data_IF_798146308048
#
_entry.id   IF_798146308048
#
_cell.length_a   1.000
_cell.length_b   1.000
_cell.length_c   1.000
_cell.angle_alpha   90.00
_cell.angle_beta   90.00
_cell.angle_gamma   90.00
#
_symmetry.space_group_name_H-M   'P 1'
#
loop_
_entity.id
_entity.type
_entity.pdbx_description
1 polymer ?
#
# COMPACT_ATOMS: atom_id res chain seq x y z
N UNK A 1 -12.24 3.95 -0.34
CA UNK A 1 -13.65 3.47 -1.12
C UNK A 1 -13.90 3.89 -1.86
N UNK A 2 -13.89 5.11 -2.69
CA UNK A 2 -14.43 6.02 -4.02
C UNK A 2 -13.24 4.79 -4.86
N UNK A 3 -12.33 4.39 -4.61
CA UNK A 3 -11.54 3.78 -6.12
C UNK A 3 -12.34 2.18 -6.62
N UNK A 4 -13.23 1.89 -5.70
CA UNK A 4 -14.11 0.94 -5.70
C UNK A 4 -14.80 1.21 -7.16
N UNK A 5 -14.91 2.49 -7.81
CA UNK A 5 -15.42 3.22 -9.66
C UNK A 5 -14.75 2.81 -10.03
N UNK A 6 -14.00 2.51 -9.81
CA UNK A 6 -12.80 1.94 -11.32
C UNK A 6 -13.05 0.49 -11.68
N UNK A 7 -13.93 -0.34 -10.95
CA UNK A 7 -14.41 -1.71 -11.21
C UNK A 7 -15.33 -2.03 -12.04
N UNK A 8 -15.98 -0.84 -11.35
CA UNK A 8 -16.98 -0.74 -12.68
C UNK A 8 -17.36 -0.07 -13.82
N UNK A 9 -16.56 0.82 -13.72
CA UNK A 9 -15.88 1.40 -15.25
C UNK A 9 -15.05 0.66 -15.99
N UNK A 10 -14.45 -0.48 -15.64
CA UNK A 10 -13.42 -1.37 -16.13
C UNK A 10 -14.61 -2.50 -16.94
N UNK A 11 -15.45 -2.97 -15.75
CA UNK A 11 -16.52 -3.21 -16.45
C UNK A 11 -17.23 -3.45 -17.80
N UNK A 12 -17.73 -1.81 -17.39
CA UNK A 12 -18.42 -0.95 -18.57
C UNK A 12 -17.77 -1.40 -19.83
N UNK A 13 -16.47 -1.06 -19.78
CA UNK A 13 -15.46 -0.72 -20.97
C UNK A 13 -14.69 -2.14 -21.37
N UNK A 14 -14.83 -2.87 -20.89
CA UNK A 14 -14.53 -4.66 -21.14
C UNK A 14 -15.60 -4.65 -22.08
N UNK A 15 -17.38 -5.12 -20.93
CA UNK A 15 -18.68 -5.27 -21.56
C UNK A 15 -18.87 -4.34 -22.90
N UNK A 16 -18.18 -3.32 -23.43
CA UNK A 16 -18.47 -2.50 -24.35
C UNK A 16 -17.55 -3.18 -25.86
N UNK A 17 -16.19 -3.40 -25.25
CA UNK A 17 -15.23 -3.78 -26.33
C UNK A 17 -15.82 -4.40 -26.17
N UNK A 18 -16.18 -5.95 -26.10
CA UNK A 18 -16.56 -7.57 -26.56
C UNK A 18 -17.88 -7.05 -27.45
N UNK A 19 -18.64 -6.18 -26.75
CA UNK A 19 -19.72 -6.02 -27.89
C UNK A 19 -19.38 -5.05 -28.89
N UNK A 20 -18.46 -4.47 -29.10
CA UNK A 20 -17.83 -4.06 -30.49
C UNK A 20 -17.30 -5.23 -30.85
N UNK A 21 -16.48 -5.78 -30.73
CA UNK A 21 -15.92 -7.23 -31.19
C UNK A 21 -17.31 -8.34 -31.77
N UNK A 22 -18.36 -8.65 -31.13
CA UNK A 22 -19.52 -9.17 -31.29
C UNK A 22 -20.62 -8.91 -30.34
N UNK A 23 -21.87 -8.17 -31.75
CA UNK A 23 -22.90 -7.50 -31.68
C UNK A 23 -23.48 -8.58 -31.15
N UNK A 24 -23.60 -10.26 -31.42
CA UNK A 24 -24.16 -11.17 -30.36
C UNK A 24 -23.98 -11.20 -29.07
N UNK A 25 -22.93 -10.54 -28.48
CA UNK A 25 -22.40 -10.79 -26.87
C UNK A 25 -23.54 -9.67 -26.73
N UNK A 26 -23.64 -8.27 -27.08
CA UNK A 26 -24.92 -7.52 -26.11
C UNK A 26 -25.98 -8.74 -26.03
N UNK A 27 -26.87 -9.27 -26.89
CA UNK A 27 -27.85 -9.66 -27.37
C UNK A 27 -27.88 -10.75 -26.23
N UNK A 28 -26.64 -11.90 -26.31
CA UNK A 28 -26.36 -12.30 -24.95
C UNK A 28 -26.73 -12.11 -23.48
N UNK A 29 -25.89 -11.21 -23.40
CA UNK A 29 -25.34 -11.17 -21.89
C UNK A 29 -26.24 -9.44 -21.28
N UNK A 30 -27.05 -8.55 -22.00
CA UNK A 30 -27.29 -7.64 -21.65
C UNK A 30 -28.07 -7.58 -20.31
N UNK A 31 -28.42 -8.38 -20.06
CA UNK A 31 -29.73 -8.70 -18.94
C UNK A 31 -28.37 -8.75 -17.41
N UNK A 32 -27.74 -9.88 -17.56
CA UNK A 32 -26.65 -10.11 -16.82
C UNK A 32 -25.53 -8.81 -16.35
N UNK A 33 -25.31 -7.69 -17.18
CA UNK A 33 -24.46 -6.92 -17.17
C UNK A 33 -25.67 -6.03 -16.49
N UNK A 34 -26.77 -5.66 -17.12
CA UNK A 34 -27.81 -4.71 -16.47
C UNK A 34 -27.72 -4.97 -14.54
N UNK A 35 -28.12 -6.36 -14.32
CA UNK A 35 -28.06 -6.65 -12.89
C UNK A 35 -26.56 -6.70 -12.00
N UNK A 36 -25.71 -6.62 -13.02
CA UNK A 36 -24.02 -6.48 -12.13
C UNK A 36 -24.24 -4.62 -11.83
N UNK A 37 -24.48 -4.31 -13.30
CA UNK A 37 -24.61 -2.52 -12.94
C UNK A 37 -25.47 -2.28 -11.74
N UNK A 38 -26.60 -2.69 -11.69
CA UNK A 38 -27.30 -2.53 -10.65
C UNK A 38 -27.38 -2.92 -9.21
N UNK A 39 -26.72 -4.39 -9.33
CA UNK A 39 -26.29 -4.29 -8.17
C UNK A 39 -25.31 -4.09 -7.30
N UNK A 40 -24.29 -3.42 -7.98
CA UNK A 40 -22.93 -2.61 -7.61
C UNK A 40 -23.37 -1.55 -6.94
N UNK A 41 -24.48 -0.74 -7.88
CA UNK A 41 -24.95 0.79 -7.40
C UNK A 41 -26.22 0.51 -5.59
N UNK A 42 -26.70 -0.45 -5.82
CA UNK A 42 -27.70 -0.84 -4.72
C UNK A 42 -26.75 -1.22 -3.63
N UNK A 43 -25.60 -2.03 -3.72
CA UNK A 43 -24.75 -2.27 -2.45
C UNK A 43 -24.09 -0.75 -2.35
N UNK A 44 -23.77 -0.49 -2.99
CA UNK A 44 -22.82 0.72 -2.84
C UNK A 44 -23.68 1.52 -2.12
N UNK A 45 -25.26 2.43 -2.19
CA UNK A 45 -25.99 2.58 -1.34
C UNK A 45 -25.93 2.21 -0.21
N UNK A 46 -26.24 1.06 -0.51
CA UNK A 46 -26.76 0.46 1.15
C UNK A 46 -25.82 0.84 1.94
N UNK A 47 -24.28 0.07 2.02
CA UNK A 47 -23.04 -0.23 2.53
C UNK A 47 -22.40 1.15 2.61
N UNK A 48 -22.71 2.31 2.04
CA UNK A 48 -22.29 3.93 1.81
C UNK A 48 -23.48 4.77 2.75
N UNK A 49 -23.67 5.35 3.92
CA UNK A 49 -24.33 5.85 4.52
C UNK A 49 -24.79 7.38 3.76
N UNK A 50 -23.37 7.99 3.66
CA UNK A 50 -23.84 9.15 2.98
C UNK A 50 -23.78 9.52 1.78
N UNK A 51 -24.17 7.93 1.20
CA UNK A 51 -24.99 8.47 -0.02
C UNK A 51 -26.67 8.22 0.33
N UNK A 52 -27.25 7.89 1.53
CA UNK A 52 -28.19 8.13 1.79
C UNK A 52 -29.29 9.11 1.68
N UNK A 53 -28.59 10.66 1.59
CA UNK A 53 -29.57 11.45 1.41
C UNK A 53 -29.47 12.01 0.02
N UNK A 54 -28.47 12.33 -0.77
CA UNK A 54 -27.68 12.72 -1.99
C UNK A 54 -27.06 12.02 -2.48
N UNK A 55 -27.72 10.79 -3.22
CA UNK A 55 -26.63 10.03 -3.56
C UNK A 55 -25.76 10.25 -4.78
N UNK A 56 -26.60 11.16 -5.37
CA UNK A 56 -24.91 11.58 -6.73
C UNK A 56 -24.48 12.53 -6.76
N UNK A 57 -25.22 14.08 -5.91
CA UNK A 57 -24.59 15.02 -5.50
C UNK A 57 -23.05 14.34 -4.02
N UNK A 58 -23.42 13.64 -2.88
CA UNK A 58 -22.24 12.93 -2.31
C UNK A 58 -21.54 12.09 -2.74
N UNK A 59 -21.79 11.45 -3.94
CA UNK A 59 -20.83 10.84 -4.64
C UNK A 59 -19.53 11.44 -5.23
N UNK A 60 -20.38 12.58 -5.90
CA UNK A 60 -19.19 13.85 -6.81
C UNK A 60 -18.58 14.25 -5.41
N UNK A 61 -18.99 15.34 -4.53
CA UNK A 61 -18.16 15.51 -3.19
C UNK A 61 -17.01 14.89 -3.28
N UNK A 62 -17.59 13.37 -2.66
CA UNK A 62 -16.62 12.91 -2.17
C UNK A 62 -15.30 12.67 -3.29
N UNK A 63 -15.92 12.42 -4.43
CA UNK A 63 -14.84 12.51 -5.57
C UNK A 63 -13.74 13.83 -5.35
N UNK A 64 -14.18 15.18 -5.48
CA UNK A 64 -13.71 16.40 -5.27
C UNK A 64 -13.43 16.12 -4.11
N UNK A 65 -13.62 16.02 -2.75
CA UNK A 65 -13.27 15.91 -1.45
C UNK A 65 -11.72 14.94 -1.72
N UNK A 66 -11.63 13.35 -1.95
CA UNK A 66 -10.64 13.04 -1.79
C UNK A 66 -9.76 13.40 -3.09
N UNK A 67 -9.61 13.61 -3.97
CA UNK A 67 -9.18 14.47 -5.01
C UNK A 67 -8.07 15.41 -4.42
N UNK A 68 -9.19 16.09 -3.54
CA UNK A 68 -8.35 17.58 -3.07
C UNK A 68 -7.60 17.67 -1.74
N UNK A 69 -7.85 16.55 -1.10
CA UNK A 69 -8.09 16.49 0.56
C UNK A 69 -6.62 17.06 0.62
N UNK A 70 -6.60 18.20 1.66
CA UNK A 70 -5.31 18.75 2.38
C UNK A 70 -5.49 17.91 3.64
N UNK A 71 -4.09 16.90 3.92
CA UNK A 71 -3.91 16.65 4.75
C UNK A 71 -3.19 17.90 6.01
N UNK A 72 -2.66 18.94 5.04
CA UNK A 72 -1.68 19.95 6.17
C UNK A 72 -0.61 19.42 6.74
N UNK A 73 -0.19 18.02 6.62
CA UNK A 73 1.34 17.57 7.30
C UNK A 73 2.36 16.54 5.97
N UNK A 74 3.49 16.68 6.69
CA UNK A 74 5.01 16.57 5.93
C UNK A 74 4.70 15.37 5.95
N UNK A 75 5.11 14.64 5.21
CA UNK A 75 5.71 12.83 4.77
C UNK A 75 7.20 13.46 4.66
N UNK A 76 7.74 12.21 5.29
CA UNK A 76 9.45 12.20 5.39
C UNK A 76 9.78 11.57 4.42
N UNK A 77 10.29 11.52 3.03
CA UNK A 77 10.33 10.65 1.79
C UNK A 77 11.54 11.08 1.24
N UNK A 78 12.50 9.99 1.06
CA UNK A 78 13.45 10.32 -0.07
C UNK A 78 14.55 11.25 1.27
N UNK A 79 14.65 11.28 2.45
CA UNK A 79 15.74 12.25 3.53
C UNK A 79 15.16 13.51 3.84
N UNK A 80 13.93 14.00 2.74
CA UNK A 80 13.26 15.11 3.04
C UNK A 80 11.75 15.28 3.21
N UNK A 81 11.39 16.31 4.17
CA UNK A 81 10.19 16.51 4.75
C UNK A 81 9.33 17.41 3.55
N UNK A 82 8.42 16.77 2.79
CA UNK A 82 7.84 17.05 1.99
C UNK A 82 5.96 16.92 1.99
N UNK A 83 5.46 18.33 1.89
CA UNK A 83 4.31 18.35 2.56
C UNK A 83 3.15 17.34 1.39
N UNK A 84 2.61 16.63 2.48
CA UNK A 84 1.54 15.61 1.43
C UNK A 84 0.87 15.74 0.46
N UNK A 85 0.07 17.33 0.51
CA UNK A 85 -0.47 17.99 -1.21
C UNK A 85 0.43 17.50 -2.28
N UNK A 86 2.29 18.18 -1.97
CA UNK A 86 3.28 17.90 -2.99
C UNK A 86 3.64 17.29 -3.78
N UNK A 87 3.56 15.68 -3.36
CA UNK A 87 4.19 14.64 -3.42
C UNK A 87 4.33 14.34 -5.07
N UNK A 88 5.92 13.91 -5.31
CA UNK A 88 6.89 13.74 -6.36
C UNK A 88 5.54 12.68 -7.38
N UNK A 89 5.77 12.67 -8.43
CA UNK A 89 5.14 11.47 -9.07
C UNK A 89 5.26 10.38 -8.82
N UNK A 90 6.39 10.06 -8.34
CA UNK A 90 7.20 8.42 -8.28
C UNK A 90 7.42 8.01 -6.81
N UNK A 91 6.09 8.89 -6.07
CA UNK A 91 6.43 8.34 -4.42
C UNK A 91 5.75 6.91 -4.16
N UNK A 92 4.54 6.57 -5.20
CA UNK A 92 3.82 5.55 -4.81
C UNK A 92 4.48 4.21 -5.42
N UNK A 93 5.19 5.11 -6.76
CA UNK A 93 5.98 3.42 -7.24
C UNK A 93 7.28 3.09 -6.72
N UNK A 94 8.08 4.48 -5.85
CA UNK A 94 8.83 3.89 -5.05
C UNK A 94 8.83 3.33 -3.47
N UNK A 95 7.17 3.75 -3.20
CA UNK A 95 6.78 2.88 -2.30
C UNK A 95 6.74 1.65 -2.34
N UNK A 96 6.08 1.24 -3.26
CA UNK A 96 5.67 0.01 -4.00
C UNK A 96 6.87 -1.10 -4.02
N UNK A 97 7.96 -0.48 -4.59
CA UNK A 97 9.45 -1.30 -4.66
C UNK A 97 9.96 -1.65 -3.72
N UNK A 98 10.37 -0.62 -2.41
CA UNK A 98 10.83 -0.95 -1.18
C UNK A 98 10.37 -1.36 -0.29
N UNK A 99 8.86 -1.98 -0.35
CA UNK A 99 8.05 -2.84 0.62
C UNK A 99 7.36 -4.16 0.25
N UNK A 100 8.19 -4.33 -1.05
CA UNK A 100 7.50 -5.35 -1.51
C UNK A 100 9.04 -6.44 -1.70
N UNK A 101 9.05 -7.40 -1.49
CA UNK A 101 10.16 -8.78 -1.82
C UNK A 101 10.62 -8.51 -3.27
N UNK A 102 12.08 -8.39 -3.23
CA UNK A 102 12.90 -8.43 -4.47
C UNK A 102 12.53 -9.75 -5.22
N UNK A 103 11.99 -10.41 -4.96
CA UNK A 103 11.60 -11.75 -5.99
C UNK A 103 10.30 -11.53 -6.54
N UNK A 104 8.94 -10.62 -5.91
CA UNK A 104 8.28 -10.49 -6.22
C UNK A 104 8.52 -9.35 -7.02
N UNK A 105 9.44 -8.33 -7.36
CA UNK A 105 9.59 -7.04 -7.90
C UNK A 105 10.11 -7.58 -9.52
N UNK A 106 11.19 -8.47 -9.30
CA UNK A 106 11.35 -9.41 -10.33
C UNK A 106 10.44 -10.07 -11.47
N UNK A 107 9.36 -10.77 -10.57
CA UNK A 107 8.44 -11.59 -11.64
C UNK A 107 7.28 -10.61 -11.99
N UNK A 108 7.26 -9.42 -10.88
CA UNK A 108 6.16 -8.71 -11.59
C UNK A 108 6.61 -7.89 -12.85
N UNK A 109 7.70 -7.37 -13.19
CA UNK A 109 7.83 -7.05 -14.40
C UNK A 109 8.51 -7.75 -15.52
N UNK A 110 8.78 -9.05 -15.29
CA UNK A 110 8.89 -9.89 -16.46
C UNK A 110 7.21 -10.69 -16.81
N UNK A 111 6.18 -10.80 -15.61
CA UNK A 111 4.92 -10.91 -16.05
C UNK A 111 4.28 -9.57 -16.32
N UNK A 112 4.43 -8.63 -16.03
CA UNK A 112 4.37 -7.01 -16.85
C UNK A 112 4.53 -7.23 -18.22
N UNK A 113 5.25 -7.14 -18.22
CA UNK A 113 6.80 -7.29 -19.89
C UNK A 113 5.89 -8.20 -20.79
N UNK A 114 5.65 -9.23 -20.30
CA UNK A 114 5.10 -10.67 -20.94
C UNK A 114 3.56 -10.04 -21.53
N UNK A 115 2.54 -9.50 -20.65
CA UNK A 115 1.51 -9.56 -20.81
C UNK A 115 1.39 -8.50 -21.88
N UNK A 116 2.10 -7.21 -21.74
CA UNK A 116 1.96 -5.94 -22.28
C UNK A 116 2.98 -6.66 -23.92
N UNK A 117 3.41 -7.72 -24.25
CA UNK A 117 4.11 -8.04 -25.63
C UNK A 117 3.14 -8.54 -26.08
N UNK A 118 2.41 -9.35 -25.18
CA UNK A 118 1.12 -10.32 -25.70
C UNK A 118 -0.05 -8.90 -26.64
N UNK A 119 -0.16 -8.06 -25.86
CA UNK A 119 -0.88 -6.43 -26.29
C UNK A 119 -0.71 -6.06 -27.19
N UNK A 120 0.03 -5.67 -27.27
CA UNK A 120 1.81 -4.73 -28.32
C UNK A 120 0.71 -5.95 -29.63
N UNK A 121 1.27 -7.26 -29.53
CA UNK A 121 1.31 -7.86 -30.65
C UNK A 121 0.26 -8.23 -31.46
N UNK A 122 -1.21 -8.28 -30.26
CA UNK A 122 -2.74 -8.33 -30.71
C UNK A 122 -2.74 -6.91 -31.62
N UNK A 123 -2.54 -5.61 -30.54
CA UNK A 123 -3.13 -4.31 -31.75
C UNK A 123 -1.94 -4.40 -32.74
N UNK A 124 -1.02 -4.88 -33.31
CA UNK A 124 -0.36 -5.05 -34.65
C UNK A 124 -1.19 -6.22 -35.36
N UNK A 125 -1.72 -6.75 -35.21
CA UNK A 125 -2.58 -8.03 -35.48
C UNK A 125 -3.82 -7.45 -35.84
N UNK A 126 -4.74 -6.57 -35.45
CA UNK A 126 -5.61 -5.92 -35.64
C UNK A 126 -5.60 -4.87 -37.40
N UNK A 127 -4.73 -4.45 -37.28
CA UNK A 127 -4.23 -3.70 -38.61
C UNK A 127 -4.20 -4.72 -40.27
N UNK A 128 -3.69 -5.97 -39.31
CA UNK A 128 -3.27 -7.23 -40.85
C UNK A 128 -3.86 -7.54 -40.84
N UNK A 129 -5.00 -8.32 -40.28
CA UNK A 129 -6.18 -9.34 -40.31
C UNK A 129 -7.95 -9.44 -40.14
N UNK A 130 -8.21 -10.14 -40.93
CA UNK A 130 -9.95 -9.94 -40.62
C UNK A 130 -10.13 -10.41 -39.21
N UNK A 131 -9.52 -10.70 -38.44
CA UNK A 131 -9.90 -11.38 -37.08
C UNK A 131 -9.87 -9.97 -36.38
N UNK A 132 -10.40 -8.98 -35.89
CA UNK A 132 -10.63 -7.72 -35.25
C UNK A 132 -10.70 -8.43 -33.98
N UNK A 133 -9.73 -9.03 -33.00
CA UNK A 133 -10.30 -9.40 -32.18
C UNK A 133 -8.60 -8.67 -30.39
N UNK A 134 -9.04 -7.74 -29.82
CA UNK A 134 -7.90 -7.64 -29.04
C UNK A 134 -7.43 -8.65 -28.42
N UNK A 135 -8.15 -9.77 -27.84
CA UNK A 135 -7.73 -10.94 -26.57
C UNK A 135 -8.17 -12.25 -27.72
N UNK A 136 -7.18 -13.43 -27.71
CA UNK A 136 -7.67 -14.35 -28.28
C UNK A 136 -8.61 -14.90 -27.51
N UNK A 137 -8.68 -14.78 -26.27
CA UNK A 137 -8.89 -15.96 -25.31
C UNK A 137 -9.33 -14.56 -23.64
N UNK A 138 -10.41 -15.64 -23.17
CA UNK A 138 -10.40 -15.03 -21.20
C UNK A 138 -9.44 -14.91 -20.58
N UNK A 139 -7.81 -15.70 -21.01
CA UNK A 139 -6.97 -15.82 -19.67
C UNK A 139 -6.39 -13.86 -20.33
N UNK A 140 -6.19 -13.96 -21.64
CA UNK A 140 -5.69 -12.52 -22.08
C UNK A 140 -6.32 -11.28 -21.71
N UNK A 141 -7.66 -11.37 -21.56
CA UNK A 141 -9.13 -10.23 -21.08
C UNK A 141 -8.22 -10.20 -19.56
N UNK A 142 -8.00 -11.25 -19.07
CA UNK A 142 -7.74 -10.98 -17.47
C UNK A 142 -6.08 -10.42 -17.32
N UNK A 143 -5.15 -10.50 -18.01
CA UNK A 143 -3.96 -10.19 -18.45
C UNK A 143 -4.19 -8.64 -18.20
N UNK A 144 -5.19 -8.24 -19.40
CA UNK A 144 -5.31 -6.45 -19.57
C UNK A 144 -5.95 -6.35 -18.83
N UNK A 145 -7.11 -6.92 -18.25
CA UNK A 145 -7.46 -5.90 -16.86
C UNK A 145 -7.05 -6.17 -15.49
N UNK A 146 -6.42 -6.84 -15.27
CA UNK A 146 -5.00 -7.02 -13.96
C UNK A 146 -4.11 -5.34 -14.49
N UNK A 147 -3.71 -5.80 -15.44
CA UNK A 147 -2.74 -4.63 -15.86
C UNK A 147 -2.99 -3.02 -15.58
N UNK A 148 -4.21 -2.98 -16.42
CA UNK A 148 -5.32 -1.92 -15.70
C UNK A 148 -5.71 -1.31 -14.70
N UNK A 149 -5.80 -2.48 -13.81
CA UNK A 149 -6.27 -2.14 -12.50
C UNK A 149 -5.22 -1.94 -11.45
N UNK A 150 -4.06 -2.44 -12.20
CA UNK A 150 -3.21 -1.77 -11.73
C UNK A 150 -2.63 -0.42 -11.54
N UNK A 151 -2.20 -0.23 -12.94
CA UNK A 151 -1.97 1.48 -13.26
C UNK A 151 -2.51 2.13 -13.34
N UNK A 152 -3.92 2.23 -13.56
CA UNK A 152 -5.10 2.96 -13.61
C UNK A 152 -5.09 4.27 -12.16
N UNK A 153 -5.21 3.37 -11.06
CA UNK A 153 -5.24 3.98 -10.02
C UNK A 153 -3.97 4.49 -9.73
N UNK A 154 -2.90 4.31 -9.52
CA UNK A 154 -1.61 5.03 -9.41
C UNK A 154 -1.07 6.21 -10.74
N UNK A 155 -1.79 5.91 -12.13
CA UNK A 155 -1.86 6.89 -12.82
C UNK A 155 -2.85 8.32 -12.37
N UNK A 156 -3.90 7.95 -11.98
CA UNK A 156 -4.87 8.96 -11.07
C UNK A 156 -4.64 9.44 -9.78
N UNK A 157 -3.57 8.85 -8.92
CA UNK A 157 -2.89 9.95 -8.11
C UNK A 157 -1.94 10.53 -8.55
N UNK A 158 -1.45 10.37 -9.84
CA UNK A 158 -0.18 11.44 -10.63
C UNK A 158 -1.02 12.59 -10.94
N UNK A 159 -2.15 12.29 -11.71
CA UNK A 159 -2.77 13.24 -12.80
C UNK A 159 -3.48 14.08 -12.26
N UNK A 160 -4.27 13.50 -10.86
CA UNK A 160 -4.83 14.10 -9.63
C UNK A 160 -3.78 14.62 -8.55
N UNK A 161 -2.60 14.86 -8.47
CA UNK A 161 -2.05 15.34 -7.65
C UNK A 161 -2.86 14.93 -6.45
N UNK A 162 -3.36 13.56 -6.28
CA UNK A 162 -3.65 13.13 -5.00
C UNK A 162 -2.85 13.09 -3.97
N UNK A 163 -3.09 13.76 -2.48
CA UNK A 163 -2.94 13.74 -1.38
C UNK A 163 -2.22 12.09 -0.81
N UNK A 164 -1.22 11.61 -0.45
CA UNK A 164 -0.58 10.91 -0.20
C UNK A 164 -0.04 10.87 1.37
N UNK A 165 -0.07 9.57 2.10
CA UNK A 165 0.56 9.21 3.21
C UNK A 165 0.77 8.15 4.03
N UNK A 166 1.52 7.79 4.89
CA UNK A 166 1.90 6.42 5.51
C UNK A 166 2.06 5.62 4.07
N UNK A 167 3.07 5.96 2.99
CA UNK A 167 3.40 5.19 2.17
C UNK A 167 2.35 4.98 1.36
N UNK A 168 2.17 3.60 0.58
CA UNK A 168 1.14 3.77 -0.22
C UNK A 168 -0.16 2.75 -0.11
N UNK A 169 -0.59 2.82 1.01
CA UNK A 169 -1.46 2.39 2.11
C UNK A 169 -2.80 2.74 1.33
N UNK A 170 -2.87 3.72 0.45
CA UNK A 170 -4.36 4.40 0.08
C UNK A 170 -4.61 3.38 -1.53
N UNK A 171 -3.00 2.85 -1.79
CA UNK A 171 -3.61 1.83 -3.07
C UNK A 171 -3.60 0.80 -2.84
N UNK A 172 -3.37 0.18 -1.47
CA UNK A 172 -3.83 -1.51 -0.90
C UNK A 172 -4.22 -2.31 -2.09
N UNK A 173 -5.48 -1.56 -2.63
CA UNK A 173 -6.72 -2.45 -3.15
C UNK A 173 -5.74 -2.79 -4.11
N UNK A 174 -4.87 -2.08 -4.88
CA UNK A 174 -4.00 -3.01 -6.51
C UNK A 174 -2.88 -3.84 -6.13
N UNK A 175 -2.87 -4.18 -4.98
CA UNK A 175 -1.93 -5.17 -4.32
C UNK A 175 -2.35 -7.03 -5.10
N UNK A 176 -3.90 -7.24 -4.95
CA UNK A 176 -4.10 -8.65 -5.51
C UNK A 176 -3.65 -8.03 -7.51
N UNK A 177 -4.07 -7.46 -7.74
CA UNK A 177 -3.04 -7.32 -9.47
C UNK A 177 -1.77 -7.28 -9.49
N UNK A 178 -1.22 -6.57 -9.03
CA UNK A 178 0.49 -6.91 -8.55
C UNK A 178 0.78 -8.32 -8.47
N UNK A 179 0.26 -9.34 -7.32
CA UNK A 179 -0.21 -10.86 -7.50
C UNK A 179 -0.36 -11.38 -8.94
N UNK A 180 -1.16 -11.19 -9.07
CA UNK A 180 -1.52 -11.69 -10.01
C UNK A 180 -0.52 -11.86 -11.74
N UNK A 181 0.10 -10.55 -11.60
CA UNK A 181 0.77 -10.14 -12.51
C UNK A 181 2.22 -10.44 -11.84
N UNK A 182 3.04 -10.73 -10.80
CA UNK A 182 3.78 -11.57 -10.39
C UNK A 182 3.70 -13.24 -10.80
N UNK A 183 2.32 -13.61 -10.60
CA UNK A 183 2.49 -15.24 -10.87
C UNK A 183 2.41 -15.21 -12.67
N UNK A 184 1.45 -14.37 -13.36
CA UNK A 184 2.31 -14.20 -14.86
C UNK A 184 3.59 -13.93 -14.89
N UNK A 185 4.47 -13.92 -14.26
CA UNK A 185 5.46 -13.87 -14.47
C UNK A 185 6.15 -14.91 -13.82
N UNK A 186 6.29 -15.21 -12.65
CA UNK A 186 6.16 -17.12 -12.60
C UNK A 186 6.10 -18.18 -13.66
N UNK A 187 4.74 -17.86 -13.81
CA UNK A 187 4.20 -19.02 -15.34
C UNK A 187 5.40 -18.60 -16.15
N UNK A 188 5.69 -17.51 -16.81
CA UNK A 188 6.24 -17.44 -18.30
C UNK A 188 7.96 -17.24 -18.34
N UNK A 189 8.23 -17.22 -16.97
CA UNK A 189 10.03 -18.07 -16.36
C UNK A 189 9.69 -19.17 -16.15
N UNK A 190 8.77 -20.02 -16.11
CA UNK A 190 8.62 -21.62 -15.58
C UNK A 190 8.15 -22.17 -17.32
N UNK A 191 7.51 -21.05 -18.03
CA UNK A 191 7.39 -21.90 -19.51
C UNK A 191 9.28 -21.81 -20.43
N UNK A 192 9.59 -20.59 -20.12
CA UNK A 192 11.40 -20.41 -20.99
C UNK A 192 12.40 -21.02 -20.40
N UNK A 193 12.24 -21.38 -18.58
CA UNK A 193 13.48 -22.23 -17.93
C UNK A 193 13.22 -23.62 -18.38
N UNK A 194 12.49 -24.31 -18.18
CA UNK A 194 11.80 -25.85 -18.28
C UNK A 194 12.56 -26.34 -19.63
N UNK A 195 13.13 -25.60 -20.52
CA UNK A 195 13.83 -26.37 -21.54
C UNK A 195 15.03 -26.40 -21.06
N UNK A 196 15.77 -26.24 -20.53
CA UNK A 196 17.19 -25.74 -19.89
C UNK A 196 17.52 -26.04 -18.37
N UNK A 197 16.56 -26.70 -17.84
CA UNK A 197 16.87 -26.83 -16.09
C UNK A 197 15.60 -27.69 -16.10
N UNK A 198 16.23 -28.98 -15.06
CA UNK A 198 14.98 -29.95 -14.88
C UNK A 198 13.76 -29.29 -14.01
N UNK A 199 12.54 -30.02 -14.03
CA UNK A 199 11.73 -29.63 -13.20
C UNK A 199 12.25 -29.86 -11.51
N UNK A 200 12.70 -30.76 -11.35
CA UNK A 200 13.06 -30.92 -9.70
C UNK A 200 13.80 -29.41 -8.93
N UNK A 201 14.65 -29.28 -9.71
CA UNK A 201 15.37 -27.85 -9.79
C UNK A 201 14.72 -26.55 -9.64
N UNK A 202 13.81 -26.43 -10.50
CA UNK A 202 13.10 -25.45 -10.43
C UNK A 202 12.24 -25.29 -9.15
N UNK A 203 11.26 -26.65 -8.72
CA UNK A 203 10.65 -26.15 -7.71
C UNK A 203 11.32 -26.01 -6.59
N UNK A 204 12.73 -26.95 -5.99
CA UNK A 204 13.89 -26.41 -5.46
C UNK A 204 13.84 -24.99 -5.63
N UNK A 205 14.11 -24.12 -6.26
CA UNK A 205 14.38 -23.19 -6.36
C UNK A 205 13.32 -21.76 -6.16
N UNK A 206 12.24 -22.53 -6.58
CA UNK A 206 10.65 -21.60 -6.01
C UNK A 206 10.73 -21.74 -4.35
N UNK A 207 11.08 -22.99 -3.88
CA UNK A 207 10.79 -23.41 -2.40
C UNK A 207 11.23 -22.55 -1.65
N UNK A 208 12.96 -22.50 -2.10
CA UNK A 208 13.99 -21.43 -1.23
C UNK A 208 13.50 -20.20 -1.50
N UNK A 209 12.71 -19.99 -2.32
CA UNK A 209 12.19 -18.36 -2.60
C UNK A 209 10.90 -18.37 -1.58
N UNK A 210 10.21 -19.15 -1.56
CA UNK A 210 9.14 -19.12 -0.34
C UNK A 210 9.78 -19.24 0.73
N UNK A 211 10.08 -20.06 1.26
CA UNK A 211 10.71 -20.32 2.83
C UNK A 211 12.00 -18.60 3.18
N UNK A 212 12.34 -18.24 2.19
CA UNK A 212 13.33 -16.74 2.18
C UNK A 212 11.59 -15.60 2.53
N UNK A 213 10.50 -16.02 1.91
CA UNK A 213 9.87 -14.77 1.74
C UNK A 213 8.69 -15.05 3.27
N UNK A 214 8.53 -16.41 4.03
CA UNK A 214 8.10 -16.80 4.70
C UNK A 214 8.97 -16.66 5.87
N UNK A 215 10.05 -16.66 6.25
CA UNK A 215 10.99 -16.21 7.24
C UNK A 215 11.28 -14.76 7.32
N UNK A 216 11.22 -13.99 6.33
CA UNK A 216 10.95 -12.38 6.24
C UNK A 216 9.69 -11.97 7.22
N UNK A 217 8.72 -13.03 6.78
CA UNK A 217 7.45 -12.46 6.93
C UNK A 217 7.42 -12.64 8.69
N UNK A 218 8.21 -13.87 9.58
CA UNK A 218 7.78 -14.85 10.76
C UNK A 218 8.97 -13.42 11.51
N UNK A 219 10.41 -13.26 11.03
CA UNK A 219 10.81 -12.36 11.57
C UNK A 219 10.33 -10.76 12.13
N UNK A 220 9.28 -10.14 10.86
CA UNK A 220 8.53 -8.93 11.17
C UNK A 220 8.00 -9.06 12.08
N UNK A 221 7.59 -10.40 12.44
CA UNK A 221 5.86 -10.39 13.12
C UNK A 221 6.07 -9.78 14.53
N UNK A 222 5.13 -8.94 14.98
CA UNK A 222 3.99 -7.83 15.17
C UNK A 222 4.18 -7.10 13.59
N UNK A 223 5.35 -6.90 13.40
CA UNK A 223 5.66 -5.05 12.61
C UNK A 223 5.93 -5.53 11.39
N UNK A 224 5.14 -6.88 10.66
CA UNK A 224 5.24 -6.21 9.08
C UNK A 224 5.50 -4.62 8.16
N UNK A 225 4.48 -3.67 8.68
CA UNK A 225 4.07 -2.90 8.46
C UNK A 225 5.65 -1.98 8.46
N UNK A 226 6.41 -2.57 8.94
CA UNK A 226 7.93 -2.01 8.67
C UNK A 226 8.91 -2.77 8.02
N UNK A 227 8.60 -3.43 7.22
CA UNK A 227 8.77 -4.59 6.44
C UNK A 227 10.00 -3.27 5.06
N UNK A 228 10.79 -2.81 4.72
CA UNK A 228 11.74 -2.88 3.90
C UNK A 228 12.60 -3.88 3.10
N UNK A 229 12.48 -4.16 1.87
CA UNK A 229 13.45 -5.27 1.29
C UNK A 229 14.79 -4.97 1.54
N UNK A 230 15.81 -5.58 1.06
CA UNK A 230 17.34 -5.94 0.97
C UNK A 230 17.98 -4.31 0.18
N UNK A 231 17.39 -3.55 -0.60
CA UNK A 231 17.57 -2.46 -1.27
C UNK A 231 17.92 -1.35 -0.46
N UNK A 232 16.85 -1.18 0.44
CA UNK A 232 16.46 0.02 1.23
C UNK A 232 16.92 -0.24 2.75
N UNK A 233 16.66 -1.37 3.40
CA UNK A 233 16.16 -1.91 4.84
C UNK A 233 17.40 -1.01 5.78
N UNK A 234 18.49 -0.98 5.44
CA UNK A 234 19.44 -0.81 6.44
C UNK A 234 19.65 0.51 6.29
N UNK A 235 19.03 1.55 5.42
CA UNK A 235 18.72 3.12 5.23
C UNK A 235 17.25 3.80 5.30
N UNK A 236 16.41 2.64 5.45
CA UNK A 236 15.00 3.10 5.49
C UNK A 236 14.63 4.10 6.78
N UNK A 237 15.00 4.15 7.78
CA UNK A 237 14.84 5.09 8.48
C UNK A 237 15.49 6.90 8.46
N UNK A 238 16.59 6.46 7.67
CA UNK A 238 16.81 7.59 7.43
C UNK A 238 16.81 8.34 5.80
N UNK A 239 15.65 7.63 5.17
CA UNK A 239 15.11 8.03 4.06
C UNK A 239 13.33 8.17 3.98
N UNK A 240 13.01 7.39 4.94
CA UNK A 240 11.43 7.21 5.15
C UNK A 240 10.76 7.31 6.20
N UNK A 241 9.56 7.42 6.12
CA UNK A 241 8.92 7.57 7.84
C UNK A 241 8.84 5.70 7.99
N UNK A 242 9.53 5.09 9.35
CA UNK A 242 8.77 4.02 10.01
C UNK A 242 7.91 3.78 11.14
N UNK A 243 7.11 3.43 10.93
CA UNK A 243 6.17 2.60 11.81
C UNK A 243 5.11 4.00 12.28
N UNK A 244 4.13 4.14 11.49
CA UNK A 244 4.16 5.65 10.79
C UNK A 244 2.33 5.32 11.78
N UNK A 245 1.70 3.93 12.27
CA UNK A 245 0.79 3.42 13.10
C UNK A 245 1.52 3.63 14.05
N UNK A 246 3.23 3.68 14.90
CA UNK A 246 2.70 3.36 16.17
C UNK A 246 2.70 1.89 16.95
N UNK A 247 2.98 1.08 15.74
CA UNK A 247 2.92 -0.38 16.65
C UNK A 247 3.84 -0.57 17.67
N UNK A 248 4.71 -0.13 17.32
CA UNK A 248 6.07 -0.64 18.55
C UNK A 248 5.51 0.48 19.86
N UNK A 249 4.64 1.38 20.06
CA UNK A 249 4.42 1.65 21.12
C UNK A 249 3.40 1.08 22.25
N UNK A 250 3.25 -0.24 22.09
CA UNK A 250 3.65 -1.37 23.09
C UNK A 250 4.29 -2.16 23.76
N UNK A 251 5.54 -2.44 23.01
CA UNK A 251 6.30 -3.09 23.44
C UNK A 251 8.08 -1.98 24.22
N UNK A 252 7.37 -0.27 23.55
CA UNK A 252 8.03 0.53 24.68
C UNK A 252 7.56 0.94 25.56
N UNK A 253 6.17 0.53 26.23
CA UNK A 253 5.58 1.15 27.04
C UNK A 253 6.05 -0.31 28.29
N UNK A 254 5.09 -1.65 27.57
CA UNK A 254 5.95 -2.57 28.36
C UNK A 254 7.88 -2.08 28.72
N UNK A 255 8.61 -2.03 27.77
CA UNK A 255 9.61 -1.80 28.07
C UNK A 255 9.84 -0.85 29.49
N UNK A 256 9.33 0.13 29.38
CA UNK A 256 9.55 1.03 30.27
C UNK A 256 8.78 0.44 31.84
N UNK A 257 7.50 0.34 31.65
CA UNK A 257 6.97 -0.33 33.14
C UNK A 257 7.88 -1.39 33.65
N UNK A 258 8.50 -2.43 32.80
CA UNK A 258 9.63 -3.05 33.46
C UNK A 258 10.99 -2.82 33.80
N UNK A 259 11.51 -1.82 33.54
CA UNK A 259 12.64 -1.48 33.74
C UNK A 259 12.34 -0.77 34.58
N UNK A 260 11.36 0.60 34.73
CA UNK A 260 10.63 1.08 36.02
C UNK A 260 10.65 0.40 37.24
N UNK A 261 10.34 -0.72 37.52
CA UNK A 261 10.27 -1.53 38.33
C UNK A 261 10.97 -2.47 39.02
N UNK A 262 12.41 -2.06 38.18
CA UNK A 262 13.57 -2.57 39.05
C UNK A 262 14.54 -1.58 39.62
N UNK A 263 13.95 -0.43 39.51
CA UNK A 263 14.55 0.68 40.06
C UNK A 263 13.70 1.31 41.02
N UNK A 264 12.68 0.82 41.54
CA UNK A 264 11.59 0.76 42.17
C UNK A 264 11.54 1.97 42.55
N UNK A 265 10.73 2.68 40.86
CA UNK A 265 10.04 4.30 40.67
C UNK A 265 8.81 3.79 41.20
N UNK A 266 8.07 5.35 42.12
CA UNK A 266 6.68 4.97 42.51
C UNK A 266 6.42 5.73 41.40
N UNK A 267 6.86 6.88 40.47
CA UNK A 267 6.25 7.12 39.38
C UNK A 267 7.22 7.32 38.03
N UNK A 268 7.38 7.04 36.76
CA UNK A 268 7.84 7.13 35.53
C UNK A 268 7.26 8.68 34.65
N UNK A 269 7.99 9.42 34.07
CA UNK A 269 7.97 10.78 33.58
C UNK A 269 8.26 10.19 31.84
N UNK A 270 7.53 10.48 31.29
CA UNK A 270 7.77 10.00 29.77
C UNK A 270 7.22 10.74 29.03
N UNK A 271 8.29 11.15 28.06
CA UNK A 271 8.14 12.31 26.73
C UNK A 271 8.10 12.18 25.58
N UNK A 272 7.12 12.12 25.06
CA UNK A 272 7.07 11.27 23.15
C UNK A 272 7.32 12.04 22.26
N UNK A 273 8.84 12.18 22.14
CA UNK A 273 9.39 12.86 21.18
C UNK A 273 8.80 12.05 19.43
N UNK A 274 7.18 11.79 19.23
CA UNK A 274 6.93 11.10 18.04
C UNK A 274 5.70 12.11 17.63
N UNK A 275 5.44 11.77 16.92
CA UNK A 275 3.81 12.06 16.22
C UNK A 275 2.76 11.00 17.31
N UNK A 276 3.21 9.66 16.98
CA UNK A 276 2.27 8.64 17.99
C UNK A 276 2.04 8.97 19.02
N UNK A 277 0.59 9.08 19.52
CA UNK A 277 0.50 9.24 21.40
C UNK A 277 0.52 8.34 21.71
N UNK A 278 1.42 8.44 22.55
CA UNK A 278 2.07 6.68 23.40
C UNK A 278 0.95 6.77 24.72
N UNK A 279 0.12 7.83 25.01
CA UNK A 279 -0.46 7.65 26.20
C UNK A 279 -1.80 6.85 25.84
N UNK A 280 -2.34 6.89 24.13
CA UNK A 280 -3.82 5.79 23.77
C UNK A 280 -3.25 4.51 23.40
N UNK A 281 -1.96 4.29 23.41
CA UNK A 281 -1.80 2.93 23.36
C UNK A 281 -1.78 2.07 25.05
N UNK A 282 -1.84 2.73 26.34
CA UNK A 282 -2.31 2.20 27.43
C UNK A 282 -3.12 2.18 28.33
N UNK A 283 -4.01 2.95 27.28
CA UNK A 283 -5.93 2.96 27.36
C UNK A 283 -5.97 1.21 27.12
N UNK A 284 -5.59 1.37 24.94
CA UNK A 284 -5.91 0.59 24.60
C UNK A 284 -5.35 -1.11 25.08
N UNK A 285 -4.62 -0.65 25.96
CA UNK A 285 -3.73 -2.27 26.76
C UNK A 285 -4.36 -2.62 28.09
N UNK A 286 -5.30 -1.38 28.57
CA UNK A 286 -5.98 -1.80 29.83
C UNK A 286 -4.66 -2.02 30.98
N UNK A 287 -3.66 -1.27 30.75
CA UNK A 287 -2.43 -1.04 31.57
C UNK A 287 -3.22 0.04 32.66
N UNK A 288 -2.84 -0.79 33.95
CA UNK A 288 -3.45 0.74 35.03
C UNK A 288 -1.87 1.31 35.49
N UNK A 289 -1.97 2.23 34.84
CA UNK A 289 -0.48 3.11 34.17
C UNK A 289 -0.49 4.40 35.33
N UNK A 290 -0.94 3.94 36.87
CA UNK A 290 -1.00 5.28 37.55
C UNK A 290 0.62 5.60 38.04
N UNK A 291 1.16 4.93 37.46
CA UNK A 291 2.62 5.28 37.46
C UNK A 291 3.06 6.23 36.88
N UNK A 292 2.61 6.41 35.62
CA UNK A 292 3.08 6.68 34.16
C UNK A 292 2.51 8.21 33.97
N UNK A 293 3.22 8.98 34.12
CA UNK A 293 3.17 10.41 33.51
C UNK A 293 3.45 10.96 32.07
N UNK A 294 2.43 11.02 31.54
CA UNK A 294 3.00 11.29 29.98
C UNK A 294 3.04 13.36 30.12
N UNK A 295 4.24 13.66 29.47
CA UNK A 295 4.58 15.13 29.78
C UNK A 295 4.26 15.48 27.99
N UNK A 296 4.00 16.20 28.00
CA UNK A 296 4.18 17.47 27.02
C UNK A 296 5.52 17.41 26.34
N UNK A 297 5.84 17.72 25.17
CA UNK A 297 7.17 17.75 24.28
C UNK A 297 7.97 18.76 24.72
N UNK A 298 7.65 19.62 25.55
CA UNK A 298 8.14 20.77 26.31
C UNK A 298 8.70 20.90 27.71
N UNK A 299 8.64 19.70 28.13
CA UNK A 299 9.07 19.26 29.82
C UNK A 299 10.38 18.89 29.62
N UNK A 300 11.37 19.67 30.36
CA UNK A 300 13.19 19.20 30.34
C UNK A 300 13.46 18.15 30.89
N UNK A 301 13.02 17.66 31.97
CA UNK A 301 13.58 16.65 32.54
C UNK A 301 12.92 15.60 32.15
N UNK A 302 12.43 14.88 32.00
CA UNK A 302 11.61 13.16 31.42
C UNK A 302 12.96 12.09 31.89
N UNK A 303 12.21 11.33 32.68
CA UNK A 303 13.03 9.69 32.77
C UNK A 303 13.24 8.58 31.55
N UNK A 304 12.10 8.74 30.48
CA UNK A 304 11.95 8.11 29.79
C UNK A 304 11.47 9.29 28.04
N UNK A 305 12.24 8.73 27.46
CA UNK A 305 12.02 9.84 25.77
C UNK A 305 11.56 9.01 24.86
N UNK A 306 10.52 8.76 24.25
CA UNK A 306 9.75 7.35 23.55
C UNK A 306 9.97 8.42 22.14
N UNK A 307 10.72 7.37 20.59
CA UNK A 307 10.27 8.03 19.81
C UNK A 307 10.59 7.02 18.70
N UNK A 308 9.29 7.04 17.60
CA UNK A 308 9.25 6.09 16.48
C UNK A 308 10.39 6.60 15.07
N UNK A 309 11.06 7.79 15.19
CA UNK A 309 11.89 8.44 14.36
C UNK A 309 10.63 9.53 13.60
N UNK A 310 9.06 9.56 13.90
CA UNK A 310 8.68 10.31 13.32
C UNK A 310 8.50 11.85 13.48
N UNK A 311 8.79 12.94 12.92
CA UNK A 311 9.20 14.57 12.89
C UNK A 311 10.36 14.87 13.69
N UNK A 312 11.20 13.88 14.88
CA UNK A 312 12.07 14.85 15.50
C UNK A 312 13.40 14.89 14.81
N UNK A 313 13.17 14.51 13.55
CA UNK A 313 14.45 14.99 12.30
C UNK A 313 13.85 16.58 11.91
N UNK A 314 12.47 16.94 11.22
CA UNK A 314 12.39 17.96 10.93
C UNK A 314 12.78 19.04 11.73
N UNK A 315 13.71 20.10 10.70
CA UNK A 315 13.78 21.74 11.55
C UNK A 315 12.57 21.99 12.23
N UNK A 316 11.65 22.25 10.94
CA UNK A 316 10.46 23.19 12.39
C UNK A 316 9.83 22.29 13.26
N UNK A 317 10.33 21.38 13.66
CA UNK A 317 9.54 20.42 15.01
C UNK A 317 10.52 20.40 15.86
N UNK A 318 12.11 21.08 15.70
CA UNK A 318 13.37 19.63 16.40
C UNK A 318 13.70 20.45 17.43
N UNK A 319 12.75 21.61 17.96
CA UNK A 319 13.19 22.23 19.55
C UNK A 319 11.61 21.41 20.49
N UNK A 320 10.64 20.60 19.43
CA UNK A 320 9.56 20.02 20.40
C UNK A 320 10.01 18.84 20.25
N UNK A 321 10.93 18.01 19.25
CA UNK A 321 11.04 16.58 19.35
C UNK A 321 12.35 16.15 19.97
N UNK A 322 13.31 17.26 19.99
CA UNK A 322 14.84 16.88 20.20
C UNK A 322 15.02 15.98 21.30
N UNK A 323 15.86 15.28 20.99
CA UNK A 323 16.39 14.10 21.59
C UNK A 323 17.68 14.45 22.17
N UNK A 324 17.85 14.62 23.82
CA UNK A 324 19.44 15.16 24.23
C UNK A 324 20.16 14.25 23.81
N UNK A 325 21.27 14.56 23.39
CA UNK A 325 22.91 13.86 22.93
C UNK A 325 23.52 12.51 24.17
N UNK A 326 22.94 13.03 25.75
CA UNK A 326 22.92 12.18 26.36
C UNK A 326 21.92 10.99 27.27
N UNK A 327 20.98 11.16 26.15
CA UNK A 327 20.09 9.96 26.09
C UNK A 327 20.73 8.87 26.05
N UNK A 328 20.68 7.74 26.65
CA UNK A 328 20.60 6.04 26.03
C UNK A 328 20.00 5.64 25.25
N UNK A 329 20.08 4.95 24.65
CA UNK A 329 18.97 4.25 23.31
C UNK A 329 19.27 3.08 23.88
N UNK A 330 17.67 2.39 23.52
CA UNK A 330 17.58 0.91 24.15
C UNK A 330 16.91 0.29 23.26
#
# INVERSE_FOLDING_TARGET
RIMGILLIIFYILFFFWDTLEDRKYLKKNYLSSLITIISYFTFLYIFWPFLWGNPISNLIETFFTFSNYNWGLKVFYLGNYINADDLPWHYALVWIIITTPITYIIFFFIGFFYVLKIFFKNINSLELSENNKLWNDENQKKDFFMIFFFLSPIISVILFSSTLYGGWRHLYFIYPSLIYLVGSGIYYFYFVIKRYIPLKIIIILFFLVFLHNSYNLIKYHPYQNIYFNSLIKNKASKYFEIDYWGLANHEAIEFIINDSNKDNLSSVTIRTASFTPLSYSTKILNIKSNNLIFQGTTHSNPQYIFTNLHYERNPKYQKKYMIPKTTKKF
#
